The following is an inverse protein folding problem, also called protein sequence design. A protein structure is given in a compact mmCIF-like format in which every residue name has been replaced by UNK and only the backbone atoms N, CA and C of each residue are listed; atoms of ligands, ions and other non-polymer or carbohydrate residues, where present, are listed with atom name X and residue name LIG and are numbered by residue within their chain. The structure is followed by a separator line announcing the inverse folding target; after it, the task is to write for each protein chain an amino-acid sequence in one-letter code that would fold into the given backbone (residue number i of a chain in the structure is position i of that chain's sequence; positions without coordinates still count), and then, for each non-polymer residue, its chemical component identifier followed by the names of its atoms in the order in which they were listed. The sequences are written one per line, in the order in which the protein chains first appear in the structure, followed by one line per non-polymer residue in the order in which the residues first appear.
data_IF_483729297926
#
_entry.id   IF_483729297926
#
_cell.length_a   1.000
_cell.length_b   1.000
_cell.length_c   1.000
_cell.angle_alpha   90.00
_cell.angle_beta   90.00
_cell.angle_gamma   90.00
#
_symmetry.space_group_name_H-M   'P 1'
#
loop_
_entity.id
_entity.type
_entity.pdbx_description
1 polymer ?
#
# COMPACT_ATOMS: atom_id res chain seq x y z
N UNK A 1 -28.62 -18.12 7.45
CA UNK A 1 -28.33 -16.75 8.03
C UNK A 1 -27.19 -16.86 7.02
N UNK A 2 -27.12 -15.66 6.66
CA UNK A 2 -26.23 -15.42 5.26
C UNK A 2 -24.83 -15.41 5.80
N UNK A 3 -23.99 -15.60 4.96
CA UNK A 3 -22.17 -15.40 5.58
C UNK A 3 -22.58 -13.62 5.76
N UNK A 4 -21.38 -13.19 6.29
CA UNK A 4 -21.22 -12.10 6.56
C UNK A 4 -20.56 -11.82 5.10
N UNK A 5 -21.29 -10.54 4.26
CA UNK A 5 -20.19 -9.91 2.48
C UNK A 5 -19.05 -9.61 3.13
N UNK A 6 -17.66 -10.54 2.97
CA UNK A 6 -16.42 -10.37 2.65
C UNK A 6 -16.61 -9.14 2.36
N UNK A 7 -16.40 -7.91 3.02
CA UNK A 7 -15.39 -6.39 1.73
C UNK A 7 -14.48 -6.68 1.25
N UNK A 8 -15.11 -7.03 -0.10
CA UNK A 8 -14.69 -7.36 -1.19
C UNK A 8 -13.64 -6.56 -1.84
N UNK A 9 -12.50 -6.24 -1.11
CA UNK A 9 -11.23 -4.95 -1.69
C UNK A 9 -11.61 -5.35 -2.78
N UNK A 10 -11.67 -4.03 -3.33
CA UNK A 10 -11.99 -3.86 -5.17
C UNK A 10 -10.88 -3.98 -5.36
N UNK A 11 -10.81 -4.68 -6.85
CA UNK A 11 -9.63 -4.60 -7.90
C UNK A 11 -9.01 -3.10 -7.90
N UNK A 12 -7.88 -2.26 -7.05
CA UNK A 12 -7.59 -0.99 -7.79
C UNK A 12 -7.07 -1.07 -9.08
N UNK A 13 -8.39 -0.83 -9.60
CA UNK A 13 -8.64 -0.33 -11.12
C UNK A 13 -7.19 0.91 -11.28
N UNK A 14 -6.24 1.14 -12.05
CA UNK A 14 -6.27 2.20 -12.60
C UNK A 14 -6.85 3.03 -12.75
N UNK A 15 -6.87 4.29 -12.40
CA UNK A 15 -8.12 5.39 -12.00
C UNK A 15 -7.53 6.69 -12.49
N UNK A 16 -8.22 7.35 -13.93
CA UNK A 16 -7.49 8.49 -13.69
C UNK A 16 -7.72 9.28 -12.66
N UNK A 17 -6.30 10.08 -13.28
CA UNK A 17 -5.94 11.28 -12.00
C UNK A 17 -7.11 12.49 -11.64
N UNK A 18 -6.87 12.08 -9.98
CA UNK A 18 -8.49 13.59 -9.90
C UNK A 18 -7.75 14.89 -10.23
N UNK A 19 -8.53 16.02 -10.93
CA UNK A 19 -7.94 17.09 -11.35
C UNK A 19 -8.54 18.33 -10.07
N UNK A 20 -7.89 17.96 -8.94
CA UNK A 20 -8.57 18.78 -7.89
C UNK A 20 -7.48 19.56 -7.30
N UNK A 21 -7.25 20.80 -7.45
CA UNK A 21 -6.87 22.35 -7.28
C UNK A 21 -6.00 21.89 -5.46
N UNK A 22 -4.76 21.57 -5.35
CA UNK A 22 -4.31 21.41 -4.31
C UNK A 22 -4.13 22.30 -3.56
N UNK A 23 -5.13 22.32 -2.50
CA UNK A 23 -5.62 23.15 -1.53
C UNK A 23 -4.71 23.55 -0.31
N UNK A 24 -3.63 23.66 -0.69
CA UNK A 24 -1.96 24.52 0.58
C UNK A 24 -2.99 25.58 1.55
N UNK A 25 -3.11 26.23 0.94
CA UNK A 25 -3.58 27.51 1.57
C UNK A 25 -4.68 27.09 2.57
N UNK A 26 -5.50 26.32 2.33
CA UNK A 26 -6.50 25.54 3.42
C UNK A 26 -6.24 25.06 4.25
N UNK A 27 -5.10 23.91 3.60
CA UNK A 27 -4.27 22.97 5.07
C UNK A 27 -3.74 24.37 6.07
N UNK A 28 -2.78 25.14 5.33
CA UNK A 28 -1.96 25.77 6.29
C UNK A 28 -2.88 26.39 7.14
N UNK A 29 -4.09 27.03 7.04
CA UNK A 29 -5.15 27.74 7.82
C UNK A 29 -5.45 27.13 8.71
N UNK A 30 -6.13 25.81 8.28
CA UNK A 30 -6.45 24.85 9.70
C UNK A 30 -5.15 24.39 10.60
N UNK A 31 -4.22 23.87 10.19
CA UNK A 31 -2.84 23.93 11.18
C UNK A 31 -3.09 25.16 11.74
N UNK A 32 -2.63 26.34 11.43
CA UNK A 32 -2.55 27.57 12.16
C UNK A 32 -4.03 27.49 13.30
N UNK A 33 -5.06 27.29 12.56
CA UNK A 33 -6.16 27.38 14.05
C UNK A 33 -6.01 26.31 14.98
N UNK A 34 -5.92 25.41 14.52
CA UNK A 34 -5.38 24.30 15.15
C UNK A 34 -4.24 23.82 16.26
N UNK A 35 -3.10 24.92 16.26
CA UNK A 35 -1.86 25.10 16.86
C UNK A 35 -2.44 26.72 17.77
N UNK A 36 -3.49 27.46 17.25
CA UNK A 36 -3.34 28.85 17.78
C UNK A 36 -2.30 29.38 17.76
N UNK A 37 -1.88 29.50 16.23
CA UNK A 37 -0.67 29.96 16.21
C UNK A 37 -0.77 31.48 15.05
N UNK A 38 -0.12 32.38 15.48
CA UNK A 38 0.07 33.41 14.32
C UNK A 38 1.06 32.88 13.14
N UNK A 39 0.90 33.69 11.80
CA UNK A 39 1.57 33.47 10.70
C UNK A 39 3.29 33.28 11.12
N UNK A 40 3.68 34.21 11.90
CA UNK A 40 5.06 34.47 12.31
C UNK A 40 5.54 32.94 13.38
N UNK A 41 4.60 32.48 14.40
CA UNK A 41 4.79 31.46 15.22
C UNK A 41 4.80 30.39 14.40
N UNK A 42 3.49 30.22 13.51
CA UNK A 42 4.08 29.02 12.77
C UNK A 42 5.09 28.36 11.85
N UNK A 43 5.77 30.14 11.58
CA UNK A 43 6.55 30.01 10.38
C UNK A 43 8.16 29.51 11.34
N UNK A 44 8.11 30.32 12.42
CA UNK A 44 8.92 29.67 13.54
C UNK A 44 9.64 28.41 13.94
N UNK A 45 8.20 27.89 14.14
CA UNK A 45 8.02 26.75 14.56
C UNK A 45 7.91 25.21 13.58
N UNK A 46 8.06 25.98 11.97
CA UNK A 46 8.14 25.06 11.12
C UNK A 46 9.72 24.82 10.58
N UNK A 47 10.34 26.14 11.18
CA UNK A 47 11.70 26.41 10.70
C UNK A 47 11.70 27.19 9.36
N UNK A 48 10.72 27.74 8.62
CA UNK A 48 10.29 28.64 7.37
C UNK A 48 10.77 29.97 7.48
N UNK A 49 10.81 30.86 6.71
CA UNK A 49 10.98 32.24 7.03
C UNK A 49 9.50 32.58 7.08
N UNK A 50 9.32 34.04 7.38
CA UNK A 50 8.10 34.61 8.03
C UNK A 50 6.91 34.48 6.94
N UNK A 51 7.33 35.33 6.03
CA UNK A 51 6.82 35.29 4.84
C UNK A 51 6.24 34.33 3.80
N UNK A 52 7.11 33.26 3.86
CA UNK A 52 6.21 31.66 3.04
C UNK A 52 5.18 31.17 3.65
N UNK A 53 4.84 31.28 4.74
CA UNK A 53 3.28 30.98 5.68
C UNK A 53 2.55 31.89 4.39
N UNK A 54 2.78 33.11 4.62
CA UNK A 54 1.59 34.42 3.91
C UNK A 54 1.60 33.93 2.53
N UNK A 55 3.10 33.44 1.55
CA UNK A 55 2.79 33.37 0.26
C UNK A 55 1.98 32.47 0.01
N UNK A 56 2.09 30.76 0.58
CA UNK A 56 1.36 30.18 0.41
C UNK A 56 -0.24 30.07 1.24
N UNK A 57 -0.59 31.05 2.09
CA UNK A 57 -1.92 31.54 2.56
C UNK A 57 -2.52 32.32 1.36
N UNK A 58 -2.01 32.98 0.39
CA UNK A 58 -2.27 33.82 -0.92
C UNK A 58 -2.39 33.12 -1.70
N UNK A 59 -1.81 32.00 -1.90
CA UNK A 59 -1.99 31.04 -3.13
C UNK A 59 -0.55 32.00 -4.23
N UNK A 60 0.28 32.28 -3.62
CA UNK A 60 1.33 32.78 -4.24
C UNK A 60 2.42 31.68 -4.59
N UNK A 61 2.26 30.99 -3.29
CA UNK A 61 3.32 29.80 -3.15
C UNK A 61 3.20 28.24 -3.17
N UNK A 62 3.00 27.62 -3.98
CA UNK A 62 3.05 25.81 -3.74
C UNK A 62 4.02 25.39 -2.73
N UNK A 63 3.79 25.08 -1.19
CA UNK A 63 4.64 24.23 -0.59
C UNK A 63 5.48 22.90 -1.08
N UNK A 64 6.51 23.03 -1.26
CA UNK A 64 7.05 21.30 -1.60
C UNK A 64 6.41 20.76 -0.53
N UNK A 65 6.23 19.19 -0.62
CA UNK A 65 6.08 17.83 0.15
C UNK A 65 6.85 18.15 1.64
N UNK A 66 8.23 18.17 1.68
CA UNK A 66 8.98 18.73 2.78
C UNK A 66 8.89 19.92 3.43
N UNK A 67 8.61 20.51 2.84
CA UNK A 67 7.89 22.06 3.59
C UNK A 67 6.62 21.69 4.32
N UNK A 68 5.76 21.44 3.51
CA UNK A 68 4.25 21.02 4.20
C UNK A 68 4.40 20.11 5.34
N UNK A 69 5.34 18.93 5.59
CA UNK A 69 5.63 18.14 6.14
C UNK A 69 5.61 18.97 7.69
N UNK A 70 6.74 19.52 7.41
CA UNK A 70 7.33 20.48 8.45
C UNK A 70 6.10 21.43 9.16
N UNK A 71 5.38 21.99 8.08
CA UNK A 71 4.18 22.92 8.90
C UNK A 71 3.37 21.97 9.59
N UNK A 72 2.84 21.20 8.87
CA UNK A 72 1.77 20.49 9.50
C UNK A 72 2.18 19.56 10.64
N UNK A 73 3.25 19.37 10.67
CA UNK A 73 3.90 18.56 11.83
C UNK A 73 3.74 19.47 13.35
N UNK A 74 3.68 20.99 13.10
CA UNK A 74 4.16 21.96 13.92
C UNK A 74 2.84 21.62 15.17
N UNK A 75 1.71 20.92 14.45
CA UNK A 75 0.16 20.81 14.98
C UNK A 75 -0.27 19.08 15.23
N UNK A 76 1.63 18.29 14.69
CA UNK A 76 1.11 16.92 15.26
C UNK A 76 0.14 16.12 14.29
N UNK A 77 0.23 16.96 12.76
CA UNK A 77 -0.76 16.16 11.50
C UNK A 77 0.90 15.18 10.92
N UNK A 78 0.11 14.19 9.61
CA UNK A 78 1.06 13.84 8.96
C UNK A 78 0.50 13.97 7.66
N UNK A 79 1.69 13.36 6.63
CA UNK A 79 0.39 13.10 5.42
C UNK A 79 0.77 11.36 5.38
N UNK A 80 -0.29 11.41 4.64
CA UNK A 80 -0.88 9.88 4.04
C UNK A 80 -1.16 9.81 2.80
N UNK A 81 -0.74 8.72 1.95
CA UNK A 81 -1.40 8.65 0.86
C UNK A 81 -2.84 7.91 0.81
N UNK A 82 -3.79 8.02 0.40
CA UNK A 82 -4.97 7.26 0.74
C UNK A 82 -5.39 6.72 -0.53
N UNK A 83 -6.07 5.90 -0.55
CA UNK A 83 -7.40 5.53 -1.87
C UNK A 83 -8.74 6.09 -2.17
N UNK A 84 -9.70 5.97 -2.59
CA UNK A 84 -10.64 6.43 -2.95
C UNK A 84 -11.59 6.41 -1.95
N UNK A 85 -11.84 5.14 -1.22
CA UNK A 85 -12.18 4.68 -0.03
C UNK A 85 -11.72 5.24 1.68
N UNK A 86 -10.75 5.99 1.45
CA UNK A 86 -9.43 6.82 2.60
C UNK A 86 -8.85 5.69 3.26
N UNK A 87 -8.90 4.40 2.75
CA UNK A 87 -7.81 3.56 3.56
C UNK A 87 -6.48 4.23 2.88
N UNK A 88 -5.34 4.16 4.34
CA UNK A 88 -4.08 4.24 4.21
C UNK A 88 -3.05 3.47 3.13
N UNK A 89 -2.61 4.01 2.26
CA UNK A 89 -1.44 3.53 1.48
C UNK A 89 -0.35 3.07 2.23
N UNK A 90 0.27 2.05 2.47
CA UNK A 90 1.26 1.92 3.26
C UNK A 90 2.34 1.78 2.43
N UNK A 91 3.58 2.41 2.70
CA UNK A 91 4.49 2.31 2.05
C UNK A 91 5.12 0.79 2.15
N UNK A 92 5.65 0.42 0.85
CA UNK A 92 6.25 -1.03 0.55
C UNK A 92 7.49 -0.96 1.13
N UNK A 93 7.94 -1.98 1.82
CA UNK A 93 9.28 -2.15 2.68
C UNK A 93 10.35 -3.08 1.56
N UNK A 94 11.00 -2.49 0.98
CA UNK A 94 12.16 -2.45 0.55
C UNK A 94 12.88 -4.43 0.98
N UNK A 95 12.28 -5.22 0.32
CA UNK A 95 13.03 -6.34 0.95
C UNK A 95 14.96 -6.59 0.40
N UNK A 96 15.98 -6.01 0.74
CA UNK A 96 17.03 -5.71 0.39
C UNK A 96 17.66 -6.87 -0.14
N UNK A 97 17.14 -8.37 0.89
CA UNK A 97 17.67 -9.70 1.05
C UNK A 97 17.16 -10.52 -0.11
N UNK A 98 16.08 -10.18 -0.97
CA UNK A 98 15.29 -11.09 -1.89
C UNK A 98 16.08 -10.67 -3.60
N UNK A 99 16.92 -11.22 -3.97
CA UNK A 99 17.72 -10.82 -5.51
C UNK A 99 17.39 -12.40 -6.29
N UNK A 100 16.91 -12.14 -7.68
CA UNK A 100 17.28 -13.20 -8.27
C UNK A 100 18.37 -13.78 -8.30
N UNK A 101 18.71 -15.15 -9.13
CA UNK A 101 19.92 -15.38 -9.57
C UNK A 101 20.75 -15.01 -10.46
N UNK A 102 20.67 -13.76 -10.73
CA UNK A 102 21.01 -12.67 -11.67
C UNK A 102 21.38 -11.78 -10.96
N UNK A 103 21.04 -11.85 -9.60
CA UNK A 103 21.42 -10.52 -8.44
C UNK A 103 20.76 -9.37 -9.28
N UNK A 104 19.20 -9.23 -9.84
CA UNK A 104 18.11 -8.11 -9.67
C UNK A 104 17.11 -8.26 -9.00
N UNK A 105 16.58 -6.93 -8.71
CA UNK A 105 15.20 -7.14 -7.87
C UNK A 105 14.27 -7.58 -8.29
N UNK A 106 13.55 -8.58 -7.96
CA UNK A 106 11.92 -8.44 -8.35
C UNK A 106 11.42 -7.56 -8.54
N UNK A 107 10.50 -7.59 -9.56
CA UNK A 107 9.22 -6.34 -10.00
C UNK A 107 8.61 -6.08 -8.68
N UNK A 108 8.32 -4.55 -8.46
CA UNK A 108 7.46 -4.42 -7.19
C UNK A 108 6.19 -4.40 -7.61
N UNK A 109 5.65 -4.82 -8.35
CA UNK A 109 4.28 -5.09 -8.34
C UNK A 109 3.72 -6.64 -8.83
N UNK A 110 4.28 -7.55 -8.40
CA UNK A 110 4.25 -8.59 -7.67
C UNK A 110 5.16 -9.37 -6.33
N UNK A 111 4.10 -10.63 -6.13
CA UNK A 111 4.00 -10.81 -4.38
C UNK A 111 5.15 -11.73 -4.90
N UNK A 112 6.52 -11.30 -4.45
CA UNK A 112 7.06 -12.70 -4.17
C UNK A 112 7.24 -14.08 -2.99
N UNK A 113 7.60 -14.91 -3.86
CA UNK A 113 7.37 -16.19 -3.26
C UNK A 113 8.83 -16.80 -2.79
N UNK A 114 8.75 -16.89 -1.38
CA UNK A 114 10.32 -17.47 -1.21
C UNK A 114 9.76 -18.79 -0.70
N UNK A 115 10.78 -20.41 -1.38
CA UNK A 115 10.71 -21.68 -1.56
C UNK A 115 9.28 -22.26 -2.30
N UNK A 116 8.78 -21.96 -3.31
CA UNK A 116 7.46 -22.42 -4.16
C UNK A 116 7.40 -23.74 -3.97
N UNK A 117 6.20 -24.32 -3.71
CA UNK A 117 5.38 -25.20 -3.92
C UNK A 117 5.09 -25.77 -5.00
N UNK A 118 4.87 -27.46 -5.16
CA UNK A 118 4.66 -28.01 -7.08
C UNK A 118 3.28 -27.34 -7.61
N UNK A 119 3.22 -25.97 -8.48
CA UNK A 119 1.94 -25.72 -9.19
C UNK A 119 2.36 -24.11 -8.64
N UNK A 120 3.25 -23.89 -8.48
CA UNK A 120 3.16 -22.38 -7.66
C UNK A 120 4.17 -21.13 -8.93
N UNK A 121 5.15 -22.15 -9.60
CA UNK A 121 5.48 -21.28 -10.39
C UNK A 121 5.02 -21.39 -11.76
N UNK A 122 5.21 -20.83 -12.43
CA UNK A 122 4.75 -20.37 -13.87
C UNK A 122 5.19 -21.52 -15.05
N UNK A 123 6.25 -21.14 -14.59
CA UNK A 123 6.99 -22.21 -15.54
C UNK A 123 7.29 -24.36 -14.56
N UNK A 124 6.33 -24.15 -13.89
CA UNK A 124 6.13 -25.95 -13.53
C UNK A 124 5.63 -26.84 -14.51
N UNK A 125 4.94 -26.10 -15.24
CA UNK A 125 4.12 -26.43 -16.44
C UNK A 125 5.21 -27.21 -17.73
N UNK A 126 6.55 -26.70 -17.66
CA UNK A 126 7.37 -26.87 -18.52
C UNK A 126 8.76 -27.51 -17.73
N UNK A 127 8.22 -28.27 -16.38
CA UNK A 127 9.67 -29.13 -15.92
C UNK A 127 10.70 -28.18 -15.57
N UNK A 128 10.55 -27.24 -15.60
CA UNK A 128 12.12 -26.54 -15.63
C UNK A 128 12.57 -26.58 -14.06
N UNK A 129 13.37 -26.32 -13.71
CA UNK A 129 14.43 -26.54 -11.86
C UNK A 129 13.49 -25.35 -11.61
N UNK A 130 13.10 -25.15 -10.48
CA UNK A 130 12.40 -23.87 -9.45
C UNK A 130 13.58 -23.07 -9.11
N UNK A 131 13.84 -22.01 -9.11
CA UNK A 131 14.53 -20.91 -8.48
C UNK A 131 13.90 -20.94 -7.02
N UNK A 132 15.15 -20.79 -5.88
CA UNK A 132 14.71 -20.48 -4.75
C UNK A 132 13.34 -19.07 -4.35
N UNK A 133 13.43 -18.14 -5.54
CA UNK A 133 12.25 -16.96 -5.00
C UNK A 133 11.51 -17.09 -6.40
N UNK A 134 10.26 -16.83 -6.47
CA UNK A 134 9.46 -16.78 -7.29
C UNK A 134 8.11 -15.63 -7.60
N UNK A 135 7.60 -15.72 -8.53
CA UNK A 135 6.14 -15.37 -8.10
C UNK A 135 5.10 -15.43 -8.95
N UNK A 136 3.86 -14.91 -8.35
CA UNK A 136 2.48 -15.21 -9.74
C UNK A 136 2.42 -14.09 -10.53
N UNK A 137 2.10 -14.33 -11.73
CA UNK A 137 1.95 -13.40 -12.47
C UNK A 137 0.37 -12.97 -12.66
N UNK A 138 -0.66 -13.72 -12.38
CA UNK A 138 -2.37 -13.46 -11.94
C UNK A 138 -2.40 -12.84 -10.81
N UNK A 139 -3.05 -11.41 -10.84
CA UNK A 139 -3.23 -10.74 -9.78
C UNK A 139 -4.89 -11.40 -9.16
N UNK A 140 -5.76 -12.29 -9.61
CA UNK A 140 -6.62 -12.61 -8.46
C UNK A 140 -6.31 -13.56 -7.75
N UNK A 141 -5.11 -14.66 -8.01
CA UNK A 141 -4.55 -15.09 -7.54
C UNK A 141 -3.96 -15.30 -6.29
N UNK A 142 -2.88 -13.68 -6.71
CA UNK A 142 -2.19 -13.57 -5.60
C UNK A 142 -3.24 -12.65 -4.45
N UNK A 143 -4.32 -11.88 -5.21
CA UNK A 143 -5.37 -11.20 -3.98
C UNK A 143 -6.04 -11.95 -3.09
N UNK A 144 -6.27 -13.58 -4.07
CA UNK A 144 -6.83 -14.78 -3.18
C UNK A 144 -5.95 -15.27 -1.74
N UNK A 145 -4.23 -15.38 -2.55
CA UNK A 145 -3.44 -15.79 -1.39
C UNK A 145 -3.00 -14.82 -0.19
N UNK A 146 -3.01 -13.76 -0.62
CA UNK A 146 -3.00 -12.61 0.46
C UNK A 146 -3.87 -12.72 1.46
N UNK A 147 -5.43 -12.62 0.97
CA UNK A 147 -6.41 -12.66 1.75
C UNK A 147 -6.22 -14.21 3.03
N UNK A 148 -5.81 -15.44 2.43
CA UNK A 148 -5.35 -16.51 3.17
C UNK A 148 -4.68 -16.13 4.28
N UNK A 149 -3.49 -15.96 3.74
CA UNK A 149 -1.72 -15.67 4.35
C UNK A 149 -2.91 -14.58 5.70
N UNK A 150 -3.07 -13.56 5.36
CA UNK A 150 -3.95 -12.66 6.49
C UNK A 150 -4.77 -13.09 7.23
N UNK A 151 -5.48 -13.96 7.24
CA UNK A 151 -6.41 -14.96 7.82
C UNK A 151 -5.69 -16.22 8.98
N UNK A 152 -4.65 -17.05 8.41
CA UNK A 152 -3.69 -17.95 8.63
C UNK A 152 -2.71 -17.25 9.92
N UNK A 153 -2.32 -15.87 9.61
CA UNK A 153 -1.73 -15.40 10.70
C UNK A 153 -2.41 -14.38 11.77
N UNK A 154 -3.66 -14.42 11.36
CA UNK A 154 -4.71 -13.55 12.60
C UNK A 154 -5.65 -14.79 12.75
N UNK A 155 -5.28 -15.86 12.85
CA UNK A 155 -6.20 -17.24 12.81
C UNK A 155 -7.30 -17.12 14.34
N UNK A 156 -6.57 -16.71 15.61
CA UNK A 156 -7.08 -15.93 16.75
C UNK A 156 -8.06 -14.88 16.95
N UNK A 157 -7.77 -14.40 15.76
CA UNK A 157 -8.93 -12.84 15.43
C UNK A 157 -9.74 -13.40 14.61
N UNK A 158 -9.68 -14.25 13.70
CA UNK A 158 -10.93 -15.22 12.79
C UNK A 158 -11.25 -16.32 12.61
N UNK A 159 -10.99 -17.09 14.15
CA UNK A 159 -11.89 -18.60 14.56
C UNK A 159 -12.98 -19.11 14.41
N UNK A 160 -13.89 -17.70 14.03
CA UNK A 160 -15.44 -17.65 13.94
C UNK A 160 -15.64 -17.70 12.27
N UNK A 161 -14.59 -17.58 11.49
CA UNK A 161 -14.94 -17.05 9.93
C UNK A 161 -14.27 -18.16 9.44
N UNK A 162 -14.74 -18.85 8.18
CA UNK A 162 -14.28 -20.21 7.69
C UNK A 162 -12.86 -19.74 6.98
N UNK A 163 -11.95 -20.27 6.71
CA UNK A 163 -11.04 -20.17 5.99
C UNK A 163 -10.74 -19.52 4.20
N UNK A 164 -10.42 -18.53 3.73
CA UNK A 164 -10.19 -18.03 2.43
C UNK A 164 -10.37 -19.61 1.69
N UNK A 165 -11.23 -19.47 0.43
CA UNK A 165 -10.51 -20.56 -1.02
C UNK A 165 -9.47 -20.72 -1.00
N UNK A 166 -8.85 -21.64 -0.99
CA UNK A 166 -7.67 -22.20 -1.52
C UNK A 166 -7.84 -21.98 -2.91
N UNK A 167 -7.02 -20.86 -3.93
CA UNK A 167 -6.64 -20.93 -5.31
C UNK A 167 -5.87 -21.84 -5.46
N UNK A 168 -5.20 -22.56 -5.32
CA UNK A 168 -4.46 -23.75 -5.59
C UNK A 168 -5.15 -25.26 -5.62
N UNK A 169 -5.75 -25.45 -4.82
CA UNK A 169 -6.67 -27.06 -3.88
C UNK A 169 -7.50 -27.38 -5.24
N UNK A 170 -7.86 -26.56 -6.14
CA UNK A 170 -8.16 -27.15 -7.58
C UNK A 170 -7.62 -28.05 -8.63
N UNK A 171 -6.10 -28.09 -8.32
CA UNK A 171 -5.18 -28.63 -9.54
C UNK A 171 -4.67 -30.27 -9.13
N UNK A 172 -4.77 -30.28 -8.44
CA UNK A 172 -3.39 -31.45 -8.03
C UNK A 172 -3.73 -32.62 -7.18
N UNK A 173 -4.94 -32.78 -7.24
CA UNK A 173 -5.47 -34.13 -6.46
C UNK A 173 -5.84 -35.58 -7.43
N UNK A 174 -5.54 -35.39 -9.20
CA UNK A 174 -5.80 -36.05 -9.64
C UNK A 174 -4.41 -36.22 -10.52
N UNK A 175 -3.11 -36.47 -10.20
CA UNK A 175 -2.46 -37.14 -11.30
C UNK A 175 -2.66 -37.70 -12.26
N UNK A 176 -1.50 -37.80 -13.87
CA UNK A 176 -2.33 -38.88 -14.57
C UNK A 176 -2.68 -40.03 -13.94
N UNK A 177 -3.62 -40.79 -13.99
CA UNK A 177 -4.11 -41.98 -13.89
C UNK A 177 -3.16 -43.11 -14.68
N UNK A 178 -2.76 -43.70 -14.51
CA UNK A 178 -2.42 -45.16 -15.65
C UNK A 178 -3.21 -45.42 -16.48
#
# INVERSE_FOLDING_TARGET
MAPPEVEREPPTVLTEPLDIPWPAAGIVRAVRRRADASQRELARFAGVHPTTIGRIEAGTLTPSIAMLRRIIGVAGFRLAVVDDSGRVLKPMRDRADLRDGAERRYPSHLDVITDPEPGEWWADRYGLARPPETFYRNRAVRDALRRRSQWEVRVARHRSVPPPPDPQRRGYRNGPGR
#
